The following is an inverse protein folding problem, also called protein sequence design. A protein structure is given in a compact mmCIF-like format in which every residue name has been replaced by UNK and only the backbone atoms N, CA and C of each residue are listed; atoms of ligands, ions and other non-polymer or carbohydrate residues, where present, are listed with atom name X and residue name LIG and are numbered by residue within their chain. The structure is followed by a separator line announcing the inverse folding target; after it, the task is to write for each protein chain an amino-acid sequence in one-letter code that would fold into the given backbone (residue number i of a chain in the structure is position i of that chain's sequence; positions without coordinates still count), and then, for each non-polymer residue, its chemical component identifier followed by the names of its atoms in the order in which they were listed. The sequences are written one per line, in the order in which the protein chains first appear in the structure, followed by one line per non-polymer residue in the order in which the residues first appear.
data_IF_132211054799
#
_entry.id   IF_132211054799
#
_cell.length_a   1.000
_cell.length_b   1.000
_cell.length_c   1.000
_cell.angle_alpha   90.00
_cell.angle_beta   90.00
_cell.angle_gamma   90.00
#
_symmetry.space_group_name_H-M   'P 1'
#
loop_
_entity.id
_entity.type
_entity.pdbx_description
1 polymer ?
#
# COMPACT_ATOMS: atom_id res chain seq x y z
N UNK A 1 13.60 29.81 14.75
CA UNK A 1 13.95 29.02 15.62
C UNK A 1 15.01 29.19 16.48
N UNK A 2 15.92 28.36 15.54
CA UNK A 2 17.33 27.86 17.07
C UNK A 2 17.93 29.04 17.39
N UNK A 3 17.76 29.99 16.20
CA UNK A 3 18.60 31.66 17.65
C UNK A 3 17.47 31.74 18.99
N UNK A 4 16.34 31.70 18.65
CA UNK A 4 15.27 31.83 20.00
C UNK A 4 15.86 30.47 21.30
N UNK A 5 15.86 29.51 20.30
CA UNK A 5 16.40 28.62 21.77
C UNK A 5 18.02 28.31 22.09
N UNK A 6 18.88 29.15 21.61
CA UNK A 6 20.22 29.11 21.66
C UNK A 6 21.14 28.47 20.82
N UNK A 7 20.70 27.81 20.06
CA UNK A 7 21.15 26.85 19.07
C UNK A 7 21.87 27.18 18.14
N UNK A 8 23.16 26.64 18.22
CA UNK A 8 24.70 26.95 17.57
C UNK A 8 25.52 25.54 16.77
N UNK A 9 25.08 24.75 17.48
CA UNK A 9 24.85 23.34 16.44
C UNK A 9 24.06 22.32 16.17
N UNK A 10 23.81 22.27 15.10
CA UNK A 10 22.16 21.81 14.61
C UNK A 10 23.57 20.71 14.03
N UNK A 11 22.53 18.87 13.92
CA UNK A 11 22.76 18.13 12.91
C UNK A 11 21.17 17.46 12.63
N UNK A 12 21.01 17.73 11.69
CA UNK A 12 20.15 17.06 10.57
C UNK A 12 19.59 15.70 10.65
N UNK A 13 18.81 15.58 10.35
CA UNK A 13 18.28 14.13 10.55
C UNK A 13 17.35 14.34 8.84
N UNK A 14 17.57 13.48 8.14
CA UNK A 14 16.76 13.19 6.88
C UNK A 14 15.95 11.80 7.16
N UNK A 15 14.86 11.99 6.71
CA UNK A 15 13.80 10.48 6.66
C UNK A 15 13.11 10.78 5.45
N UNK A 16 11.98 9.49 4.83
CA UNK A 16 11.06 9.66 4.61
C UNK A 16 10.07 8.37 5.03
N UNK A 17 10.51 7.66 5.95
CA UNK A 17 9.93 6.41 6.38
C UNK A 17 10.18 6.87 7.96
N UNK A 18 8.90 6.36 8.50
CA UNK A 18 8.62 6.11 10.19
C UNK A 18 9.67 6.13 10.59
N UNK A 19 9.64 6.76 11.94
CA UNK A 19 10.76 6.66 12.53
C UNK A 19 10.44 5.46 13.81
N UNK A 20 11.64 4.40 14.10
CA UNK A 20 11.83 3.52 14.81
C UNK A 20 12.66 3.67 15.87
N UNK A 21 12.78 2.46 17.19
CA UNK A 21 14.14 2.63 18.02
C UNK A 21 15.29 3.16 17.35
N UNK A 22 15.69 2.55 16.69
CA UNK A 22 16.70 2.36 15.62
C UNK A 22 17.54 3.37 15.28
N UNK A 23 16.31 4.17 14.39
CA UNK A 23 16.44 5.75 14.24
C UNK A 23 16.82 6.63 15.51
N UNK A 24 15.52 6.29 16.34
CA UNK A 24 16.12 7.58 17.45
C UNK A 24 17.34 7.19 18.52
N UNK A 25 17.38 6.01 18.41
CA UNK A 25 19.26 6.11 19.05
C UNK A 25 20.10 6.31 17.81
N UNK A 26 20.28 5.83 16.91
CA UNK A 26 21.17 6.27 15.81
C UNK A 26 21.02 8.19 15.81
N UNK A 27 20.07 8.22 15.67
CA UNK A 27 20.04 10.29 15.86
C UNK A 27 20.62 11.10 17.14
N UNK A 28 20.18 10.46 18.62
CA UNK A 28 21.02 10.43 19.50
C UNK A 28 21.93 10.67 19.84
N UNK A 29 22.40 9.76 19.18
CA UNK A 29 24.18 9.12 19.26
C UNK A 29 25.30 10.08 18.28
N UNK A 30 24.13 10.12 17.25
CA UNK A 30 24.90 11.21 16.44
C UNK A 30 25.40 12.86 16.79
N UNK A 31 23.52 13.41 17.46
CA UNK A 31 23.65 14.91 18.24
C UNK A 31 24.97 14.77 19.16
N UNK A 32 24.89 13.46 20.33
CA UNK A 32 26.05 13.76 21.10
C UNK A 32 27.36 13.45 20.73
N UNK A 33 27.60 12.66 19.68
CA UNK A 33 29.10 12.15 18.79
C UNK A 33 29.46 14.18 18.66
N UNK A 34 28.51 15.17 18.03
CA UNK A 34 29.24 16.43 17.80
C UNK A 34 28.78 17.25 18.50
N UNK A 35 28.11 17.02 19.69
CA UNK A 35 27.83 18.15 20.59
C UNK A 35 26.53 18.97 20.33
N UNK A 36 25.76 18.94 19.45
CA UNK A 36 24.78 19.28 18.80
C UNK A 36 23.07 18.68 19.18
N UNK A 37 22.39 20.19 18.71
CA UNK A 37 21.21 20.13 19.37
C UNK A 37 20.26 18.99 17.95
N UNK A 38 19.14 18.71 17.93
CA UNK A 38 18.62 17.56 16.48
C UNK A 38 17.76 18.55 16.07
N UNK A 39 17.42 18.37 14.70
CA UNK A 39 16.42 18.72 14.13
C UNK A 39 16.29 17.17 12.88
N UNK A 40 14.81 16.85 13.89
CA UNK A 40 14.15 15.47 12.72
C UNK A 40 13.58 16.39 11.74
N UNK A 41 14.12 15.98 11.04
CA UNK A 41 13.73 16.96 9.27
C UNK A 41 13.15 16.31 8.46
N UNK A 42 11.88 15.36 8.42
CA UNK A 42 11.30 13.97 7.29
C UNK A 42 10.53 15.00 5.92
N UNK A 43 10.69 14.29 5.13
CA UNK A 43 10.08 15.22 3.74
C UNK A 43 8.68 14.72 3.65
N UNK A 44 8.01 15.33 3.33
CA UNK A 44 6.26 15.36 3.62
C UNK A 44 5.81 15.80 1.90
N UNK A 45 6.81 15.98 0.76
CA UNK A 45 6.44 16.09 -0.74
C UNK A 45 6.74 15.14 -1.06
N UNK A 46 7.39 14.89 -2.57
CA UNK A 46 7.40 13.61 -2.83
C UNK A 46 8.39 12.32 -3.03
N UNK A 47 8.11 11.31 -2.27
CA UNK A 47 9.03 10.40 -1.89
C UNK A 47 8.76 9.53 -2.51
N UNK A 48 9.37 7.91 -2.66
CA UNK A 48 9.74 6.82 -3.56
C UNK A 48 8.11 6.19 -3.53
N UNK A 49 7.69 5.23 -4.87
CA UNK A 49 6.36 5.33 -5.13
C UNK A 49 6.37 3.56 -3.79
N UNK A 50 5.04 3.72 -3.25
CA UNK A 50 4.90 2.30 -2.18
C UNK A 50 5.46 2.75 -0.68
N UNK A 51 6.09 3.68 -0.84
CA UNK A 51 6.12 4.64 0.88
C UNK A 51 5.29 5.14 1.46
N UNK A 52 5.13 4.78 2.99
CA UNK A 52 4.06 4.91 3.81
C UNK A 52 4.02 6.54 3.48
N UNK A 53 2.45 7.10 3.51
CA UNK A 53 1.93 7.98 2.98
C UNK A 53 2.07 9.01 4.55
N UNK A 54 2.53 10.67 3.78
CA UNK A 54 3.24 11.47 5.01
C UNK A 54 2.53 11.94 5.67
N UNK A 55 0.54 11.41 6.11
CA UNK A 55 0.09 12.09 7.39
C UNK A 55 0.43 11.07 8.27
N UNK A 56 0.49 9.67 7.90
CA UNK A 56 1.16 8.73 8.93
C UNK A 56 2.09 8.57 9.11
N UNK A 57 3.16 8.80 8.43
CA UNK A 57 4.46 9.49 9.03
C UNK A 57 4.77 10.48 9.84
N UNK A 58 4.04 11.94 9.72
CA UNK A 58 4.04 12.42 10.64
C UNK A 58 3.24 12.49 11.85
N UNK A 59 2.60 11.67 11.78
CA UNK A 59 1.67 11.36 12.84
C UNK A 59 2.48 10.45 14.00
N UNK A 60 3.40 9.59 13.23
CA UNK A 60 4.55 8.51 13.81
C UNK A 60 5.83 9.51 14.51
N UNK A 61 6.17 10.50 13.42
CA UNK A 61 7.29 11.04 14.47
C UNK A 61 6.38 12.00 15.39
N UNK A 62 5.47 12.82 15.46
CA UNK A 62 4.81 13.24 16.59
C UNK A 62 4.94 12.10 17.89
N UNK A 63 4.65 11.00 17.50
CA UNK A 63 4.51 10.14 18.61
C UNK A 63 5.97 9.94 19.20
N UNK A 64 7.02 9.68 17.77
CA UNK A 64 8.64 9.79 18.62
C UNK A 64 8.99 10.37 19.14
N UNK A 65 8.70 11.85 19.10
CA UNK A 65 9.54 12.84 18.99
C UNK A 65 8.95 13.13 21.24
N UNK A 66 8.55 12.06 21.69
CA UNK A 66 7.87 12.54 23.21
C UNK A 66 8.84 10.92 23.77
N UNK A 67 10.03 10.88 22.75
CA UNK A 67 10.50 9.73 23.05
C UNK A 67 12.41 10.83 23.06
N UNK A 68 12.46 12.28 22.85
CA UNK A 68 13.36 12.91 22.71
C UNK A 68 13.56 13.79 24.30
N UNK A 69 14.86 14.42 24.49
CA UNK A 69 14.37 15.52 25.50
C UNK A 69 14.10 17.22 24.80
N UNK A 70 13.01 17.54 25.08
CA UNK A 70 12.11 18.52 24.86
C UNK A 70 12.86 20.02 23.98
N UNK A 71 14.07 20.04 25.04
CA UNK A 71 15.05 21.47 24.63
C UNK A 71 16.30 21.22 23.75
N UNK A 72 16.25 19.81 23.45
CA UNK A 72 17.36 19.67 22.35
C UNK A 72 17.06 19.26 21.13
N UNK A 73 15.98 19.15 20.89
CA UNK A 73 15.50 18.29 19.72
C UNK A 73 14.22 19.02 18.81
N UNK A 74 13.90 19.11 18.03
CA UNK A 74 13.18 19.43 16.76
C UNK A 74 12.57 19.22 15.85
N UNK A 75 11.41 19.08 15.57
CA UNK A 75 10.90 18.56 14.70
C UNK A 75 10.46 19.75 13.47
N UNK A 76 10.28 20.05 12.16
CA UNK A 76 10.45 20.66 10.63
C UNK A 76 10.02 19.99 9.86
N UNK A 77 8.91 20.06 9.25
CA UNK A 77 8.72 19.41 8.06
C UNK A 77 9.35 19.95 6.43
N UNK A 78 10.06 19.19 5.93
CA UNK A 78 10.66 19.45 4.35
C UNK A 78 9.55 19.18 3.69
N UNK A 79 9.24 20.18 2.59
CA UNK A 79 8.38 20.26 1.49
C UNK A 79 9.41 19.82 0.12
N UNK A 80 9.95 18.99 0.03
CA UNK A 80 11.05 18.34 -0.56
C UNK A 80 10.24 17.28 -1.56
N UNK A 81 10.44 17.58 -3.13
CA UNK A 81 10.02 16.34 -3.70
C UNK A 81 11.73 15.49 -4.10
N UNK A 82 11.71 14.38 -3.34
CA UNK A 82 12.72 13.04 -3.98
C UNK A 82 13.26 13.11 -4.87
N UNK A 83 13.98 12.93 -5.39
CA UNK A 83 14.42 12.41 -6.87
C UNK A 83 15.05 10.69 -6.80
N UNK A 84 15.18 10.46 -5.51
CA UNK A 84 15.56 9.15 -5.02
C UNK A 84 17.26 9.05 -5.98
N UNK A 85 18.03 10.10 -6.02
CA UNK A 85 19.51 10.19 -6.70
C UNK A 85 20.57 10.03 -6.03
N UNK A 86 20.44 9.14 -4.92
CA UNK A 86 21.47 8.46 -4.14
C UNK A 86 22.21 9.40 -3.85
N UNK A 87 23.81 9.51 -3.96
CA UNK A 87 24.72 10.43 -3.53
C UNK A 87 24.61 11.73 -4.44
N UNK A 88 24.15 11.80 -5.57
CA UNK A 88 23.59 13.60 -5.77
C UNK A 88 22.38 14.12 -5.12
N UNK A 89 21.35 13.34 -4.95
CA UNK A 89 20.67 13.74 -3.98
C UNK A 89 21.36 13.92 -2.12
N UNK A 90 22.12 13.36 -1.91
CA UNK A 90 22.81 13.48 -0.85
C UNK A 90 23.29 14.62 -0.45
N UNK A 91 24.30 15.28 -1.66
CA UNK A 91 25.04 16.59 -1.55
C UNK A 91 23.93 17.84 -1.19
N UNK A 92 22.31 17.17 -2.70
CA UNK A 92 21.52 18.43 -2.85
C UNK A 92 20.59 18.36 -1.31
N UNK A 93 20.43 17.51 -0.17
CA UNK A 93 19.90 17.58 1.24
C UNK A 93 21.26 18.44 1.90
N UNK A 94 22.42 18.15 2.03
CA UNK A 94 23.61 19.00 2.79
C UNK A 94 23.14 20.42 2.38
N UNK A 95 22.93 20.87 1.34
CA UNK A 95 22.59 21.65 0.55
C UNK A 95 21.73 22.96 1.24
N UNK A 96 20.49 21.95 1.48
CA UNK A 96 18.99 22.10 1.83
C UNK A 96 19.35 22.31 3.10
N UNK A 97 19.70 21.27 4.18
CA UNK A 97 19.94 21.72 5.52
C UNK A 97 21.14 22.68 5.87
N UNK A 98 22.10 22.77 5.43
CA UNK A 98 22.57 24.24 5.29
C UNK A 98 22.02 25.46 5.40
N UNK A 99 20.98 25.67 4.16
CA UNK A 99 20.13 26.46 3.99
C UNK A 99 19.12 26.55 4.98
N UNK A 100 18.20 25.53 5.76
CA UNK A 100 17.65 25.80 6.74
C UNK A 100 18.81 26.21 8.08
N UNK A 101 19.91 26.28 8.61
CA UNK A 101 20.90 26.93 9.34
C UNK A 101 20.94 25.63 10.03
N UNK A 102 21.22 24.33 9.34
CA UNK A 102 22.06 23.48 10.35
C UNK A 102 23.36 23.31 9.49
N UNK A 103 24.07 22.61 10.94
CA UNK A 103 25.72 22.98 10.78
C UNK A 103 26.55 21.44 10.42
N UNK A 104 25.33 20.28 10.78
CA UNK A 104 25.75 19.23 10.30
C UNK A 104 24.55 17.96 9.92
N UNK A 105 24.77 17.48 9.18
CA UNK A 105 23.70 16.11 8.40
C UNK A 105 24.15 14.66 8.61
N UNK A 106 23.25 13.89 9.27
CA UNK A 106 23.43 12.81 9.26
C UNK A 106 23.61 12.04 7.68
N UNK A 107 24.27 11.14 7.19
CA UNK A 107 24.07 10.42 6.08
C UNK A 107 24.61 8.88 6.51
N UNK A 108 23.68 8.24 6.07
CA UNK A 108 24.11 6.69 6.52
C UNK A 108 23.75 5.64 5.46
N UNK A 109 24.12 4.22 5.46
CA UNK A 109 23.69 3.29 4.20
C UNK A 109 22.75 3.94 3.44
N UNK A 110 23.25 3.73 2.41
CA UNK A 110 21.58 3.81 0.97
C UNK A 110 20.67 5.38 0.72
N UNK A 111 21.66 6.36 1.66
CA UNK A 111 21.09 7.54 1.77
C UNK A 111 20.50 8.31 0.56
N UNK A 112 18.86 8.36 0.81
CA UNK A 112 18.29 9.06 -0.51
C UNK A 112 18.59 7.83 -2.30
N UNK A 113 18.42 6.37 -1.94
CA UNK A 113 18.59 5.02 -2.54
C UNK A 113 17.37 4.25 -3.36
N UNK A 114 17.01 4.31 -4.37
CA UNK A 114 15.96 3.85 -4.60
C UNK A 114 15.70 2.48 -4.07
N UNK A 115 17.25 1.52 -3.87
CA UNK A 115 16.65 0.14 -3.67
C UNK A 115 17.98 -0.70 -4.73
N UNK A 116 16.99 -1.97 -5.39
CA UNK A 116 17.42 -2.49 -6.36
C UNK A 116 17.02 -2.13 -7.66
N UNK A 117 17.37 -2.71 -8.95
CA UNK A 117 16.77 -2.69 -9.99
C UNK A 117 15.63 -4.01 -9.99
N UNK A 118 15.33 -4.60 -11.04
CA UNK A 118 14.69 -5.74 -11.56
C UNK A 118 14.83 -6.97 -11.07
N UNK A 119 16.45 -6.66 -11.87
CA UNK A 119 17.74 -7.48 -11.42
C UNK A 119 18.17 -7.96 -10.36
N UNK A 120 17.99 -7.25 -9.20
CA UNK A 120 18.34 -6.94 -7.50
C UNK A 120 19.89 -6.68 -7.83
N UNK A 121 19.99 -5.98 -8.56
CA UNK A 121 21.38 -5.28 -8.50
C UNK A 121 21.32 -3.77 -7.62
N UNK A 122 21.81 -3.42 -6.53
CA UNK A 122 21.77 -2.23 -5.93
C UNK A 122 21.98 -0.81 -7.11
N UNK A 123 20.79 0.17 -7.43
CA UNK A 123 21.44 1.17 -7.63
C UNK A 123 22.58 2.17 -7.66
N UNK A 124 22.69 1.62 -6.43
CA UNK A 124 24.12 2.67 -5.82
C UNK A 124 25.23 1.87 -4.84
N UNK A 125 26.22 1.78 -4.79
CA UNK A 125 26.54 1.20 -3.96
C UNK A 125 26.71 1.99 -2.49
N UNK A 126 26.36 1.09 -1.43
CA UNK A 126 25.68 1.45 0.12
C UNK A 126 26.34 2.69 0.69
N UNK A 127 27.41 3.13 0.45
CA UNK A 127 27.71 4.18 1.10
C UNK A 127 28.40 5.14 -0.13
N UNK A 128 27.54 5.26 -1.43
CA UNK A 128 28.47 5.79 -2.38
C UNK A 128 28.29 7.31 -1.74
N UNK A 129 26.92 7.54 -0.97
CA UNK A 129 26.03 9.23 -0.58
C UNK A 129 27.12 9.69 0.47
N UNK A 130 27.88 8.66 1.37
CA UNK A 130 28.75 9.19 2.59
C UNK A 130 30.23 9.37 1.33
N UNK A 131 30.74 9.08 0.72
CA UNK A 131 32.16 9.27 -0.25
C UNK A 131 31.73 10.75 -0.63
N UNK A 132 30.60 10.70 -1.99
CA UNK A 132 30.70 12.01 -2.53
C UNK A 132 30.61 13.33 -1.26
N UNK A 133 29.57 13.10 -0.36
CA UNK A 133 29.62 14.09 0.34
C UNK A 133 31.20 14.41 0.92
N UNK A 134 31.62 13.62 1.49
CA UNK A 134 33.30 13.67 1.84
C UNK A 134 34.10 14.58 1.48
N UNK A 135 34.10 14.14 -0.04
CA UNK A 135 34.83 14.86 -1.07
C UNK A 135 34.39 16.37 -0.51
N UNK A 136 33.03 16.52 -0.99
CA UNK A 136 32.51 18.21 -1.17
C UNK A 136 32.27 18.91 0.69
N UNK A 137 32.16 18.89 1.67
CA UNK A 137 31.83 18.59 2.76
C UNK A 137 32.10 20.02 3.57
N UNK A 138 33.88 20.38 2.74
CA UNK A 138 34.56 21.61 3.09
C UNK A 138 34.05 22.92 1.95
N UNK A 139 33.90 22.44 0.92
CA UNK A 139 33.04 23.84 -0.18
C UNK A 139 31.53 23.74 0.51
N UNK A 140 31.04 22.91 0.57
CA UNK A 140 29.15 22.79 1.00
C UNK A 140 29.50 24.15 2.33
N UNK A 141 29.71 23.30 3.16
CA UNK A 141 30.04 23.99 4.34
C UNK A 141 29.17 23.69 5.74
N UNK A 142 29.06 21.98 5.64
CA UNK A 142 28.12 21.84 6.51
C UNK A 142 28.83 20.09 6.64
N UNK A 143 29.11 19.77 7.84
CA UNK A 143 29.68 18.65 8.84
C UNK A 143 29.06 17.31 8.26
N UNK A 144 29.33 16.64 7.23
CA UNK A 144 28.74 15.08 7.67
C UNK A 144 28.88 13.78 9.02
N UNK A 145 27.49 13.64 9.63
CA UNK A 145 27.84 12.81 10.67
C UNK A 145 27.32 11.57 10.08
N UNK A 146 28.53 10.76 9.63
CA UNK A 146 28.70 9.16 9.22
C UNK A 146 27.82 8.31 10.27
N UNK A 147 27.13 7.54 9.88
CA UNK A 147 26.62 6.71 10.39
C UNK A 147 26.37 5.19 9.65
N UNK A 148 26.63 4.38 10.59
CA UNK A 148 26.26 2.79 10.20
C UNK A 148 24.56 2.78 10.50
N UNK A 149 24.73 1.05 10.30
CA UNK A 149 23.01 0.72 10.74
C UNK A 149 23.13 0.35 11.96
N UNK A 150 22.34 0.48 12.72
CA UNK A 150 22.02 0.16 13.48
C UNK A 150 21.22 -1.18 13.66
N UNK A 151 21.32 -2.11 14.72
CA UNK A 151 21.07 -3.32 15.16
C UNK A 151 20.36 -3.57 16.72
N UNK A 152 19.57 -4.39 17.12
CA UNK A 152 19.55 -4.69 18.38
C UNK A 152 20.23 -5.22 18.70
N UNK A 153 21.26 -5.35 19.92
CA UNK A 153 21.31 -7.03 20.62
C UNK A 153 20.89 -7.40 21.84
N UNK A 154 20.25 -8.50 21.52
CA UNK A 154 19.53 -8.79 22.48
C UNK A 154 20.65 -9.47 24.01
N UNK A 155 21.96 -9.82 23.53
CA UNK A 155 22.48 -10.20 24.92
C UNK A 155 23.05 -8.91 25.83
N UNK A 156 23.29 -7.61 25.20
CA UNK A 156 23.32 -6.22 26.20
C UNK A 156 22.18 -5.74 26.07
N UNK A 157 21.07 -5.72 25.60
CA UNK A 157 19.82 -5.71 25.47
C UNK A 157 19.79 -4.06 25.09
N UNK A 158 20.37 -3.63 23.68
CA UNK A 158 21.09 -2.29 23.40
C UNK A 158 21.03 -1.88 22.20
N UNK A 159 20.73 -0.96 21.21
CA UNK A 159 21.45 -0.94 19.79
C UNK A 159 22.69 -0.59 19.95
N UNK A 160 23.47 -1.23 19.11
CA UNK A 160 25.12 -1.26 18.65
C UNK A 160 25.13 -0.75 16.95
N UNK A 161 26.02 -0.36 16.70
CA UNK A 161 26.52 0.06 15.10
C UNK A 161 26.82 -1.60 14.39
N UNK A 162 26.22 -1.98 13.49
CA UNK A 162 26.88 -2.88 12.79
C UNK A 162 28.25 -3.57 13.01
N UNK A 163 29.60 -2.18 12.81
CA UNK A 163 30.94 -2.71 12.78
C UNK A 163 31.19 -3.32 14.56
N UNK A 164 30.24 -2.69 15.68
CA UNK A 164 30.39 -3.26 17.06
C UNK A 164 29.75 -4.16 17.32
N UNK A 165 29.39 -5.37 16.40
CA UNK A 165 28.62 -6.54 16.55
C UNK A 165 29.90 -8.00 16.72
N UNK A 166 29.73 -8.58 18.13
CA UNK A 166 30.69 -9.51 18.65
C UNK A 166 30.53 -10.83 17.40
N UNK A 167 31.75 -11.93 17.32
CA UNK A 167 31.33 -12.96 17.23
C UNK A 167 30.34 -13.77 18.22
N UNK A 168 29.39 -14.01 17.57
CA UNK A 168 27.81 -14.81 18.40
C UNK A 168 27.54 -13.77 19.07
N UNK A 169 27.04 -12.59 19.04
CA UNK A 169 26.06 -11.81 19.73
C UNK A 169 24.74 -12.14 19.14
N UNK A 170 23.86 -12.47 19.69
CA UNK A 170 22.47 -12.74 19.48
C UNK A 170 22.12 -11.30 18.85
N UNK A 171 21.61 -10.34 17.35
CA UNK A 171 21.28 -9.50 16.64
C UNK A 171 19.63 -9.56 16.42
N UNK A 172 19.22 -9.12 16.60
CA UNK A 172 17.68 -8.81 15.98
C UNK A 172 17.53 -7.44 15.48
N UNK A 173 16.99 -8.08 13.77
CA UNK A 173 16.91 -7.21 12.80
C UNK A 173 15.22 -7.39 12.30
N UNK A 174 14.79 -6.46 12.05
CA UNK A 174 12.99 -6.49 11.58
C UNK A 174 13.72 -5.61 9.85
N UNK A 175 13.47 -6.48 9.13
CA UNK A 175 13.40 -5.50 7.25
C UNK A 175 12.05 -4.64 7.16
N UNK A 176 11.93 -3.72 6.29
CA UNK A 176 10.86 -2.74 5.85
C UNK A 176 9.93 -4.15 5.05
N UNK A 177 10.48 -5.17 4.80
CA UNK A 177 9.61 -6.49 3.71
C UNK A 177 9.19 -7.14 5.22
N UNK A 178 9.54 -7.39 6.14
CA UNK A 178 9.03 -8.16 7.43
C UNK A 178 8.06 -7.66 7.90
N UNK A 179 8.37 -5.79 8.46
CA UNK A 179 7.46 -4.93 8.63
C UNK A 179 6.10 -4.67 8.23
N UNK A 180 6.05 -4.46 6.91
CA UNK A 180 4.94 -4.77 6.11
C UNK A 180 4.08 -5.84 6.23
N UNK A 181 4.73 -7.05 6.29
CA UNK A 181 3.93 -8.58 6.84
C UNK A 181 3.51 -8.61 7.77
N UNK A 182 3.81 -8.12 9.06
CA UNK A 182 3.40 -8.32 10.08
C UNK A 182 2.59 -7.28 10.38
N UNK A 183 2.14 -6.10 9.54
CA UNK A 183 1.62 -5.06 9.65
C UNK A 183 -0.27 -5.65 9.18
N UNK A 184 0.53 -6.40 7.63
CA UNK A 184 -1.13 -6.71 6.97
C UNK A 184 -1.29 -7.48 8.05
N UNK A 185 -0.14 -9.34 8.28
CA UNK A 185 -1.12 -10.28 8.88
C UNK A 185 -1.34 -9.82 10.16
N UNK A 186 -1.34 -9.07 11.06
CA UNK A 186 -1.44 -8.33 12.10
C UNK A 186 -0.93 -8.95 13.17
N UNK A 187 -0.07 -9.71 12.89
CA UNK A 187 1.27 -9.96 13.47
C UNK A 187 1.58 -8.82 14.63
N UNK A 188 2.66 -9.42 16.26
CA UNK A 188 2.74 -8.78 16.96
C UNK A 188 4.33 -7.61 16.22
N UNK A 189 4.48 -6.66 16.42
CA UNK A 189 5.57 -5.81 16.32
C UNK A 189 6.60 -5.26 17.09
N UNK A 190 7.60 -6.10 17.67
CA UNK A 190 8.02 -6.25 19.01
C UNK A 190 8.81 -4.88 19.54
N UNK A 191 8.65 -4.65 21.16
CA UNK A 191 9.13 -3.54 21.38
C UNK A 191 10.60 -2.71 20.78
N UNK A 192 11.20 -3.57 21.21
CA UNK A 192 12.81 -3.62 20.73
C UNK A 192 12.97 -2.91 19.21
N UNK A 193 11.59 -3.48 18.38
CA UNK A 193 11.71 -2.56 17.21
C UNK A 193 11.37 -1.38 17.12
N UNK A 194 10.46 -0.99 17.74
CA UNK A 194 9.09 0.22 17.31
C UNK A 194 8.40 0.45 18.55
N UNK A 195 8.23 1.73 19.03
CA UNK A 195 7.45 2.31 20.01
C UNK A 195 6.11 1.65 19.72
N UNK A 196 5.20 1.26 20.90
CA UNK A 196 3.85 0.63 20.68
C UNK A 196 3.10 1.85 19.97
N UNK A 197 3.05 2.98 20.52
CA UNK A 197 2.26 4.20 19.87
C UNK A 197 2.62 4.27 18.55
N UNK A 198 3.59 3.95 18.35
CA UNK A 198 4.14 4.22 16.40
C UNK A 198 3.33 3.10 16.23
N UNK A 199 3.46 2.13 16.50
CA UNK A 199 2.94 0.78 15.64
C UNK A 199 1.21 0.75 15.87
N UNK A 200 0.59 1.44 16.91
CA UNK A 200 -0.53 1.88 17.20
C UNK A 200 -1.22 2.54 15.84
N UNK A 201 -0.20 3.65 15.41
CA UNK A 201 -0.59 4.56 14.17
C UNK A 201 -0.47 4.10 13.25
N UNK A 202 0.86 3.68 13.15
CA UNK A 202 0.75 2.70 11.81
C UNK A 202 0.07 1.63 11.46
N UNK A 203 -0.83 0.80 12.47
CA UNK A 203 -1.89 -0.10 12.07
C UNK A 203 -3.49 0.80 11.83
N UNK A 204 -3.58 2.03 12.19
CA UNK A 204 -4.74 3.15 11.66
C UNK A 204 -5.10 3.08 10.21
N UNK A 205 -3.51 3.65 9.61
CA UNK A 205 -3.21 3.57 8.19
C UNK A 205 -3.05 2.06 7.56
N UNK A 206 -2.54 0.93 8.09
CA UNK A 206 -2.82 -0.50 8.19
C UNK A 206 -2.97 -1.04 8.36
N UNK A 207 -4.43 -1.37 8.30
CA UNK A 207 -4.62 -2.31 8.84
C UNK A 207 -4.40 -3.94 9.01
N UNK A 208 -4.67 -5.12 9.51
CA UNK A 208 -4.73 -6.08 9.47
C UNK A 208 -5.85 -6.54 8.01
N UNK A 209 -5.38 -7.84 7.18
CA UNK A 209 -6.16 -7.88 6.48
C UNK A 209 -7.74 -7.91 6.74
N UNK A 210 -7.83 -8.69 7.68
CA UNK A 210 -9.29 -8.84 8.13
C UNK A 210 -10.20 -7.90 8.63
N UNK A 211 -9.50 -6.64 8.84
CA UNK A 211 -10.20 -5.42 8.72
C UNK A 211 -9.57 -4.25 7.89
N UNK A 212 -9.07 -4.64 6.48
CA UNK A 212 -9.23 -4.11 5.88
C UNK A 212 -10.52 -3.96 4.64
N UNK A 213 -10.92 -3.07 3.91
CA UNK A 213 -11.80 -3.05 2.40
C UNK A 213 -11.15 -3.97 1.71
N UNK A 214 -12.75 -4.64 1.18
CA UNK A 214 -12.28 -5.84 -0.21
C UNK A 214 -12.85 -5.68 -1.07
N UNK A 215 -12.65 -5.87 -2.68
CA UNK A 215 -13.69 -6.05 -3.36
C UNK A 215 -13.71 -7.90 -4.02
N UNK A 216 -15.06 -7.88 -4.36
CA UNK A 216 -15.76 -8.97 -5.08
C UNK A 216 -16.17 -8.39 -6.11
N UNK A 217 -15.17 -9.26 -7.28
CA UNK A 217 -15.37 -8.74 -8.33
C UNK A 217 -15.85 -10.22 -9.45
N UNK A 218 -17.41 -10.19 -9.62
CA UNK A 218 -18.00 -11.09 -10.47
C UNK A 218 -17.29 -10.67 -12.00
N UNK A 219 -17.08 -11.99 -12.99
CA UNK A 219 -17.52 -11.46 -14.47
C UNK A 219 -17.87 -13.23 -14.49
N UNK A 220 -18.95 -13.02 -15.98
CA UNK A 220 -19.97 -14.19 -16.28
C UNK A 220 -20.55 -13.65 -17.54
N UNK A 221 -21.10 -14.17 -17.94
CA UNK A 221 -21.84 -13.95 -19.63
C UNK A 221 -23.56 -13.70 -18.76
N UNK A 222 -24.23 -13.17 -19.13
CA UNK A 222 -25.89 -12.72 -18.84
C UNK A 222 -25.99 -14.14 -18.37
N UNK A 223 -27.12 -14.00 -17.49
CA UNK A 223 -27.84 -15.29 -17.06
C UNK A 223 -27.12 -16.02 -16.50
N UNK A 224 -25.67 -16.03 -16.33
CA UNK A 224 -24.98 -17.02 -15.72
C UNK A 224 -24.93 -17.22 -14.64
N UNK A 225 -25.98 -16.29 -13.14
CA UNK A 225 -26.25 -16.56 -11.91
C UNK A 225 -25.31 -15.62 -10.68
N UNK A 226 -24.41 -14.77 -12.14
CA UNK A 226 -24.10 -14.02 -11.10
C UNK A 226 -24.64 -12.86 -9.69
N UNK A 227 -25.90 -11.96 -10.12
CA UNK A 227 -26.69 -11.08 -9.36
C UNK A 227 -27.35 -12.29 -7.86
N UNK A 228 -27.51 -13.40 -8.69
CA UNK A 228 -28.38 -14.07 -7.42
C UNK A 228 -26.96 -14.75 -6.33
N UNK A 229 -25.53 -14.69 -6.92
CA UNK A 229 -24.58 -15.02 -6.00
C UNK A 229 -24.42 -14.09 -4.83
N UNK A 230 -23.88 -13.16 -5.62
CA UNK A 230 -23.90 -11.61 -5.40
C UNK A 230 -24.89 -11.02 -4.29
N UNK A 231 -26.15 -11.11 -4.37
CA UNK A 231 -26.85 -10.87 -3.60
C UNK A 231 -27.36 -11.84 -2.44
N UNK A 232 -26.82 -13.22 -2.09
CA UNK A 232 -26.36 -14.08 -0.99
C UNK A 232 -25.85 -14.00 -0.15
N UNK A 233 -24.29 -13.52 -1.11
CA UNK A 233 -23.62 -13.16 -0.91
C UNK A 233 -23.58 -12.13 0.26
N UNK A 234 -24.09 -10.53 -0.24
CA UNK A 234 -24.10 -9.89 0.18
C UNK A 234 -24.86 -10.13 1.57
N UNK A 235 -25.83 -10.82 2.25
CA UNK A 235 -26.51 -11.00 3.17
C UNK A 235 -25.75 -11.59 4.03
N UNK A 236 -24.90 -12.54 3.75
CA UNK A 236 -24.14 -13.43 4.08
C UNK A 236 -23.15 -12.52 5.29
N UNK A 237 -22.19 -11.94 4.10
CA UNK A 237 -21.17 -10.98 4.87
C UNK A 237 -21.80 -10.43 5.80
N UNK A 238 -23.11 -9.26 5.48
CA UNK A 238 -23.71 -8.45 6.61
C UNK A 238 -24.44 -9.33 8.11
N UNK A 239 -24.05 -10.40 8.08
CA UNK A 239 -24.49 -11.17 8.53
C UNK A 239 -23.03 -12.17 9.77
N UNK A 240 -21.94 -12.34 9.18
CA UNK A 240 -20.87 -12.66 9.65
C UNK A 240 -19.24 -11.72 9.85
N UNK A 241 -19.58 -10.36 9.67
CA UNK A 241 -18.35 -9.61 9.43
C UNK A 241 -19.29 -7.75 9.81
N UNK A 242 -18.51 -7.06 10.79
CA UNK A 242 -18.87 -5.83 11.28
C UNK A 242 -18.35 -4.77 10.09
N UNK A 243 -18.55 -4.85 8.48
CA UNK A 243 -17.94 -3.79 7.71
C UNK A 243 -19.04 -3.81 6.94
N UNK A 244 -18.79 -2.18 6.62
CA UNK A 244 -19.88 -1.86 5.28
C UNK A 244 -19.96 -2.73 4.43
N UNK A 245 -21.06 -3.18 3.73
CA UNK A 245 -20.94 -4.02 2.37
C UNK A 245 -22.16 -3.38 1.26
N UNK A 246 -21.56 -2.90 0.38
CA UNK A 246 -21.94 -2.17 -0.65
C UNK A 246 -22.33 -3.30 -2.34
N UNK A 247 -23.21 -3.17 -2.85
CA UNK A 247 -23.72 -4.07 -4.37
C UNK A 247 -23.75 -3.16 -4.94
N UNK A 248 -22.77 -3.36 -6.33
CA UNK A 248 -22.58 -2.52 -7.60
C UNK A 248 -22.75 -3.87 -8.78
N UNK A 249 -24.62 -4.27 -8.59
CA UNK A 249 -25.00 -5.33 -9.63
C UNK A 249 -25.34 -4.31 -10.97
N UNK A 250 -25.60 -4.75 -11.80
CA UNK A 250 -25.47 -4.65 -13.35
C UNK A 250 -26.38 -3.30 -13.47
N UNK A 251 -27.60 -3.96 -12.57
CA UNK A 251 -28.98 -3.13 -12.35
C UNK A 251 -28.93 -1.89 -11.85
N UNK A 252 -28.27 -1.58 -10.60
CA UNK A 252 -28.19 -0.77 -9.85
C UNK A 252 -26.69 0.82 -10.54
N UNK A 253 -26.17 -0.12 -11.37
CA UNK A 253 -24.89 -0.02 -11.73
C UNK A 253 -25.23 1.22 -12.77
N UNK A 254 -25.87 0.47 -13.63
CA UNK A 254 -26.82 1.42 -15.01
C UNK A 254 -27.95 2.57 -14.59
N UNK A 255 -28.49 2.12 -13.42
CA UNK A 255 -29.61 3.12 -13.19
C UNK A 255 -28.56 4.54 -11.95
N UNK A 256 -27.90 4.37 -11.71
CA UNK A 256 -27.16 5.71 -11.05
C UNK A 256 -25.59 5.94 -11.53
N UNK A 257 -25.10 5.05 -11.95
CA UNK A 257 -23.63 5.60 -12.68
C UNK A 257 -23.57 5.34 -14.34
N UNK A 258 -24.45 4.70 -15.01
CA UNK A 258 -24.51 4.48 -16.70
C UNK A 258 -25.59 4.44 -17.01
N UNK A 259 -26.50 5.24 -17.28
CA UNK A 259 -27.77 5.41 -17.37
C UNK A 259 -27.49 6.02 -19.33
N UNK A 260 -26.85 6.81 -18.71
CA UNK A 260 -26.81 7.29 -20.84
C UNK A 260 -25.47 6.41 -21.51
N UNK A 261 -25.28 5.34 -21.23
CA UNK A 261 -24.13 4.03 -21.58
C UNK A 261 -25.00 2.84 -22.23
N UNK A 262 -24.65 3.01 -23.91
CA UNK A 262 -25.50 1.90 -24.13
C UNK A 262 -24.55 0.31 -24.62
N UNK A 263 -24.72 -0.42 -24.96
CA UNK A 263 -23.79 -1.67 -25.27
C UNK A 263 -22.66 -1.66 -26.17
N UNK A 264 -22.08 -0.88 -26.75
CA UNK A 264 -21.24 -0.43 -27.35
C UNK A 264 -19.42 -1.11 -26.69
N UNK A 265 -18.53 -1.37 -27.33
CA UNK A 265 -17.32 -2.10 -26.54
C UNK A 265 -17.06 -0.80 -26.09
N UNK A 266 -16.79 0.53 -25.80
CA UNK A 266 -16.66 1.76 -25.30
C UNK A 266 -17.16 1.78 -24.57
N UNK A 267 -18.68 1.42 -24.45
CA UNK A 267 -19.30 2.35 -23.32
C UNK A 267 -19.46 0.88 -22.27
N UNK A 268 -18.97 -0.13 -22.90
CA UNK A 268 -19.13 -1.65 -21.70
C UNK A 268 -17.28 -1.24 -20.99
N UNK A 269 -16.47 -0.66 -21.07
CA UNK A 269 -15.30 -0.39 -21.37
C UNK A 269 -15.77 0.96 -19.92
N UNK A 270 -16.10 1.67 -20.16
CA UNK A 270 -16.70 2.39 -19.61
C UNK A 270 -17.04 2.21 -18.11
N UNK A 271 -18.54 1.34 -18.29
CA UNK A 271 -19.34 1.10 -17.52
C UNK A 271 -18.41 0.42 -16.47
N UNK A 272 -17.58 -0.34 -16.90
CA UNK A 272 -16.57 -1.45 -15.82
C UNK A 272 -15.56 -0.43 -15.06
N UNK A 273 -14.88 0.22 -15.79
CA UNK A 273 -14.34 1.29 -15.27
C UNK A 273 -14.94 2.23 -14.28
N UNK A 274 -15.86 2.73 -14.33
CA UNK A 274 -16.66 3.44 -13.51
C UNK A 274 -17.03 2.73 -12.17
N UNK A 275 -17.55 1.63 -12.09
CA UNK A 275 -18.00 0.39 -11.66
C UNK A 275 -16.08 0.23 -10.61
N UNK A 276 -15.03 -0.23 -11.42
CA UNK A 276 -13.91 0.09 -10.51
C UNK A 276 -13.41 0.82 -9.80
N UNK A 277 -13.80 2.14 -9.99
CA UNK A 277 -13.28 3.49 -9.34
C UNK A 277 -14.26 3.19 -7.83
N UNK A 278 -15.75 3.08 -7.97
CA UNK A 278 -16.86 2.99 -6.87
C UNK A 278 -16.18 2.30 -5.79
N UNK A 279 -15.71 0.99 -6.58
CA UNK A 279 -14.94 -0.25 -5.83
C UNK A 279 -14.02 0.33 -4.81
N UNK A 280 -12.62 1.02 -6.07
CA UNK A 280 -11.83 1.25 -5.00
C UNK A 280 -11.71 2.29 -4.17
N UNK A 281 -12.56 3.04 -4.08
CA UNK A 281 -12.58 4.20 -3.04
C UNK A 281 -13.59 3.27 -1.90
N UNK A 282 -14.44 2.65 -2.42
CA UNK A 282 -14.96 1.85 -1.37
C UNK A 282 -14.07 0.72 -0.31
N UNK A 283 -13.05 0.37 -0.84
CA UNK A 283 -12.50 -0.51 -0.38
C UNK A 283 -11.06 -0.09 0.59
N UNK A 284 -10.68 1.00 -0.27
CA UNK A 284 -9.67 2.28 0.24
C UNK A 284 -10.27 2.44 1.81
N UNK A 285 -11.57 2.95 1.88
CA UNK A 285 -12.54 3.19 3.29
C UNK A 285 -13.04 1.99 4.01
N UNK A 286 -11.69 1.34 4.00
CA UNK A 286 -12.64 -0.51 4.75
C UNK A 286 -14.06 -0.78 4.43
N UNK A 287 -14.78 -0.53 3.60
CA UNK A 287 -15.76 -1.51 3.03
C UNK A 287 -15.51 -2.80 2.53
N UNK A 288 -16.81 -2.84 2.03
CA UNK A 288 -16.47 -4.48 1.22
C UNK A 288 -17.43 -3.97 -0.24
N UNK A 289 -16.79 -3.97 -1.57
CA UNK A 289 -17.87 -3.42 -2.70
C UNK A 289 -17.89 -5.24 -2.96
N UNK A 290 -19.42 -5.71 -3.48
CA UNK A 290 -19.70 -6.48 -4.41
C UNK A 290 -20.04 -6.38 -5.86
N UNK A 291 -18.85 -6.49 -6.79
CA UNK A 291 -19.50 -6.24 -8.17
C UNK A 291 -19.46 -7.40 -9.37
N UNK A 292 -21.06 -6.69 -9.68
CA UNK A 292 -21.38 -7.81 -10.84
C UNK A 292 -21.69 -7.55 -12.09
N UNK A 293 -20.42 -7.37 -12.80
CA UNK A 293 -20.75 -7.01 -14.14
C UNK A 293 -20.37 -8.13 -15.00
N UNK A 294 -20.97 -7.87 -16.25
CA UNK A 294 -20.47 -9.06 -17.65
C UNK A 294 -18.45 -8.82 -17.50
N UNK A 295 -18.39 -7.54 -17.63
CA UNK A 295 -17.29 -7.29 -18.11
C UNK A 295 -15.78 -8.34 -18.42
N UNK A 296 -16.37 -8.31 -20.26
CA UNK A 296 -16.34 -9.43 -20.92
C UNK A 296 -14.39 -9.48 -21.49
N UNK A 297 -13.69 -8.34 -21.11
CA UNK A 297 -12.58 -7.85 -21.73
C UNK A 297 -11.37 -8.29 -20.77
N UNK A 298 -10.63 -8.77 -20.76
CA UNK A 298 -9.82 -9.00 -19.95
C UNK A 298 -8.62 -7.78 -19.72
N UNK A 299 -8.52 -7.30 -20.53
CA UNK A 299 -7.82 -5.87 -20.35
C UNK A 299 -8.47 -4.86 -19.26
N UNK A 300 -9.82 -4.88 -19.29
CA UNK A 300 -10.56 -4.01 -18.21
C UNK A 300 -10.78 -4.38 -16.86
N UNK A 301 -10.65 -6.03 -17.03
CA UNK A 301 -10.75 -6.69 -15.57
C UNK A 301 -8.88 -6.16 -14.88
N UNK A 302 -7.99 -6.30 -15.55
CA UNK A 302 -6.97 -5.95 -15.23
C UNK A 302 -6.92 -4.65 -14.79
N UNK A 303 -7.04 -3.92 -15.80
CA UNK A 303 -7.47 -2.45 -14.87
C UNK A 303 -7.58 -2.23 -14.05
N UNK A 304 -8.99 -2.34 -13.36
CA UNK A 304 -10.19 -2.68 -12.02
C UNK A 304 -9.32 -3.15 -11.07
N UNK A 305 -8.66 -4.19 -11.70
CA UNK A 305 -7.66 -5.03 -10.26
C UNK A 305 -6.21 -4.14 -10.18
N UNK A 306 -5.75 -3.72 -10.96
CA UNK A 306 -4.41 -2.78 -10.29
C UNK A 306 -4.83 -1.50 -9.55
N UNK A 307 -6.39 -0.89 -9.96
CA UNK A 307 -6.78 0.33 -9.65
C UNK A 307 -6.84 -0.40 -7.92
N UNK A 308 -7.38 -1.44 -7.76
CA UNK A 308 -8.22 -1.76 -6.05
C UNK A 308 -6.99 -2.39 -5.52
N UNK A 309 -6.12 -3.68 -5.95
CA UNK A 309 -4.97 -3.78 -4.89
C UNK A 309 -4.32 -2.98 -4.33
N UNK A 310 -3.73 -1.80 -4.37
CA UNK A 310 -3.11 -0.86 -3.45
C UNK A 310 -3.87 -0.58 -2.76
N UNK A 311 -4.95 -0.57 -2.93
CA UNK A 311 -6.06 0.12 -1.85
C UNK A 311 -6.73 -1.09 -0.43
N UNK A 312 -6.58 -2.51 -1.01
CA UNK A 312 -7.17 -3.21 -0.35
C UNK A 312 -7.51 -4.70 -0.99
N UNK A 313 -8.38 -5.45 -0.82
CA UNK A 313 -8.17 -7.19 -1.17
C UNK A 313 -8.94 -7.11 -2.51
N UNK A 314 -8.68 -7.65 -3.59
CA UNK A 314 -9.27 -7.62 -4.92
C UNK A 314 -9.22 -8.94 -4.99
N UNK A 315 -10.32 -10.19 -5.23
CA UNK A 315 -11.22 -11.25 -5.71
C UNK A 315 -11.61 -11.22 -6.80
N UNK A 316 -11.44 -12.03 -7.91
CA UNK A 316 -11.71 -12.07 -9.27
C UNK A 316 -12.71 -13.64 -9.24
N UNK A 317 -13.58 -13.11 -9.36
CA UNK A 317 -14.92 -14.86 -9.59
C UNK A 317 -15.74 -15.39 -11.01
N UNK A 318 -14.88 -15.69 -11.46
CA UNK A 318 -15.50 -16.13 -12.86
C UNK A 318 -16.50 -17.29 -12.67
N UNK A 319 -17.82 -16.54 -13.54
CA UNK A 319 -18.97 -17.26 -12.95
C UNK A 319 -19.18 -18.28 -14.42
N UNK A 320 -18.38 -19.42 -14.68
CA UNK A 320 -18.33 -19.93 -16.37
C UNK A 320 -19.49 -20.86 -16.71
N UNK A 321 -20.75 -20.40 -16.12
CA UNK A 321 -21.86 -21.26 -16.65
C UNK A 321 -21.71 -21.09 -18.19
N UNK A 322 -22.05 -22.33 -18.67
CA UNK A 322 -22.13 -22.15 -20.40
C UNK A 322 -23.50 -21.62 -20.60
N UNK A 323 -22.82 -20.71 -22.10
CA UNK A 323 -23.36 -19.95 -22.69
C UNK A 323 -24.89 -20.53 -22.90
N UNK A 324 -24.99 -22.37 -23.43
CA UNK A 324 -26.52 -22.60 -23.67
C UNK A 324 -27.32 -22.53 -22.67
N UNK A 325 -26.79 -22.24 -21.17
CA UNK A 325 -27.36 -22.77 -20.09
C UNK A 325 -27.76 -21.08 -19.54
N UNK A 326 -26.76 -19.93 -19.96
CA UNK A 326 -27.07 -18.60 -20.01
C UNK A 326 -28.78 -18.62 -20.85
N UNK A 327 -28.89 -18.93 -21.79
CA UNK A 327 -29.50 -18.64 -22.87
C UNK A 327 -30.97 -19.09 -22.49
N UNK A 328 -30.93 -20.40 -22.10
CA UNK A 328 -32.07 -20.93 -21.09
C UNK A 328 -32.61 -20.04 -20.34
N UNK A 329 -31.89 -19.58 -19.13
CA UNK A 329 -31.94 -18.79 -18.27
C UNK A 329 -32.72 -17.62 -18.46
N UNK A 330 -32.74 -16.96 -19.86
CA UNK A 330 -32.64 -15.45 -20.82
C UNK A 330 -34.15 -14.91 -19.84
N UNK A 331 -34.52 -14.80 -18.64
CA UNK A 331 -35.27 -13.89 -17.83
C UNK A 331 -35.49 -12.63 -18.60
N UNK A 332 -34.49 -11.57 -19.33
CA UNK A 332 -35.19 -10.19 -19.72
C UNK A 332 -34.65 -10.29 -21.22
N UNK A 333 -35.23 -12.08 -21.70
CA UNK A 333 -35.57 -11.80 -23.17
C UNK A 333 -34.14 -11.35 -24.10
N UNK A 334 -33.21 -11.07 -23.55
CA UNK A 334 -32.04 -10.46 -24.18
C UNK A 334 -31.02 -11.02 -24.86
N UNK A 335 -31.15 -12.45 -24.96
CA UNK A 335 -30.80 -13.99 -25.87
C UNK A 335 -31.53 -13.34 -27.27
N UNK A 336 -32.48 -13.61 -27.09
CA UNK A 336 -33.30 -13.74 -27.63
C UNK A 336 -33.32 -12.80 -28.91
N UNK A 337 -33.58 -11.48 -28.13
CA UNK A 337 -33.41 -10.64 -29.23
C UNK A 337 -31.84 -10.47 -29.66
N UNK A 338 -30.65 -10.25 -29.28
CA UNK A 338 -29.26 -10.57 -29.83
C UNK A 338 -29.61 -11.34 -30.72
N UNK A 339 -30.09 -12.70 -30.47
CA UNK A 339 -30.00 -13.35 -31.72
C UNK A 339 -31.15 -13.86 -32.76
N UNK A 340 -32.14 -12.62 -32.81
CA UNK A 340 -32.85 -11.79 -33.86
C UNK A 340 -32.22 -10.94 -34.47
N UNK A 341 -30.80 -10.64 -34.24
CA UNK A 341 -30.22 -9.36 -34.86
C UNK A 341 -30.59 -8.00 -34.26
N UNK A 342 -31.55 -7.53 -33.41
CA UNK A 342 -32.29 -6.27 -32.45
C UNK A 342 -31.05 -5.88 -31.93
N UNK A 343 -30.15 -6.38 -30.52
CA UNK A 343 -29.02 -6.29 -30.20
C UNK A 343 -28.01 -6.36 -31.15
N UNK A 344 -27.33 -5.58 -31.48
CA UNK A 344 -26.44 -5.96 -32.64
C UNK A 344 -24.90 -6.16 -31.92
N UNK A 345 -24.63 -5.70 -30.66
CA UNK A 345 -23.13 -6.24 -30.04
C UNK A 345 -23.79 -7.13 -29.29
N UNK A 346 -23.85 -8.17 -28.60
CA UNK A 346 -23.86 -8.65 -27.16
C UNK A 346 -23.00 -10.03 -27.35
N UNK A 347 -22.63 -9.95 -25.50
CA UNK A 347 -21.86 -10.53 -25.39
C UNK A 347 -22.12 -12.09 -25.05
N UNK A 348 -21.24 -12.97 -26.00
CA UNK A 348 -21.28 -14.36 -25.95
C UNK A 348 -22.21 -14.57 -27.46
N UNK A 349 -22.90 -13.63 -28.28
CA UNK A 349 -23.24 -14.09 -29.27
C UNK A 349 -22.64 -13.43 -30.46
N UNK A 350 -22.30 -11.98 -30.27
CA UNK A 350 -21.86 -11.27 -31.70
C UNK A 350 -20.92 -10.71 -31.42
N UNK A 351 -20.44 -10.14 -29.93
CA UNK A 351 -19.01 -9.77 -28.97
C UNK A 351 -18.52 -10.60 -28.32
N UNK A 352 -17.07 -10.98 -27.99
CA UNK A 352 -16.57 -12.23 -27.42
C UNK A 352 -16.89 -11.75 -25.81
N UNK A 353 -16.51 -13.02 -24.78
CA UNK A 353 -16.19 -13.21 -23.77
C UNK A 353 -14.66 -13.40 -23.65
N UNK A 354 -14.28 -12.90 -23.25
CA UNK A 354 -12.65 -12.92 -22.76
C UNK A 354 -12.63 -13.77 -21.33
N UNK A 355 -12.13 -15.18 -21.46
CA UNK A 355 -12.39 -16.01 -20.67
C UNK A 355 -11.28 -15.42 -19.04
N UNK A 356 -11.61 -15.40 -18.03
CA UNK A 356 -10.27 -15.14 -17.14
C UNK A 356 -9.28 -16.08 -17.24
N UNK A 357 -8.18 -15.32 -17.61
CA UNK A 357 -7.18 -16.58 -17.13
C UNK A 357 -6.65 -17.03 -16.10
N UNK A 358 -6.45 -16.21 -14.87
CA UNK A 358 -5.75 -16.48 -13.47
C UNK A 358 -7.10 -15.94 -12.61
N UNK A 359 -8.25 -16.21 -12.75
CA UNK A 359 -8.91 -15.66 -11.22
C UNK A 359 -9.04 -16.27 -10.11
N UNK A 360 -9.22 -15.46 -9.02
CA UNK A 360 -8.84 -16.23 -7.88
C UNK A 360 -9.60 -17.66 -7.54
N UNK A 361 -10.75 -17.46 -8.08
CA UNK A 361 -12.12 -18.36 -8.33
C UNK A 361 -12.84 -18.82 -9.68
N UNK A 362 -13.12 -20.35 -9.84
CA UNK A 362 -14.13 -20.32 -11.01
C UNK A 362 -15.38 -20.86 -10.63
N UNK A 363 -16.55 -20.69 -10.82
CA UNK A 363 -18.06 -21.24 -10.61
C UNK A 363 -18.42 -21.40 -11.35
N UNK A 364 -18.72 -22.58 -11.37
CA UNK A 364 -20.12 -22.81 -12.74
C UNK A 364 -20.86 -23.87 -11.90
N UNK A 365 -22.04 -22.58 -12.13
CA UNK A 365 -23.28 -22.90 -11.51
C UNK A 365 -24.14 -24.37 -11.75
N UNK A 366 -24.02 -25.02 -12.56
CA UNK A 366 -24.47 -26.25 -13.06
C UNK A 366 -23.83 -27.20 -11.85
N UNK A 367 -22.84 -26.95 -11.12
CA UNK A 367 -21.96 -27.99 -10.46
C UNK A 367 -22.48 -27.46 -8.82
N UNK A 368 -23.30 -26.38 -8.39
CA UNK A 368 -23.53 -25.73 -6.61
C UNK A 368 -24.47 -24.68 -7.12
N UNK A 369 -25.61 -24.91 -6.21
CA UNK A 369 -26.92 -24.09 -5.49
C UNK A 369 -25.65 -22.92 -5.42
N UNK A 370 -26.86 -21.78 -5.52
CA UNK A 370 -26.11 -20.35 -5.26
C UNK A 370 -25.43 -20.18 -3.85
N UNK A 371 -26.20 -21.09 -2.51
CA UNK A 371 -25.91 -20.66 -1.21
C UNK A 371 -24.27 -21.93 -1.22
N UNK A 372 -23.86 -23.30 -2.33
CA UNK A 372 -23.05 -23.99 -2.24
C UNK A 372 -22.21 -22.56 -2.46
N UNK A 373 -22.59 -22.38 -3.35
CA UNK A 373 -21.46 -21.00 -4.23
C UNK A 373 -21.30 -20.33 -2.97
N UNK A 374 -22.09 -19.78 -2.44
CA UNK A 374 -22.22 -18.55 -1.11
C UNK A 374 -20.55 -18.89 -0.64
N UNK A 375 -21.21 -20.12 -0.06
CA UNK A 375 -20.07 -20.72 0.75
C UNK A 375 -18.82 -20.63 0.62
N UNK A 376 -18.85 -21.54 -0.78
CA UNK A 376 -17.32 -21.75 -1.23
C UNK A 376 -16.12 -20.17 -1.21
N UNK A 377 -17.42 -19.48 -1.42
CA UNK A 377 -16.49 -17.75 -1.94
C UNK A 377 -16.06 -17.16 -0.31
N UNK A 378 -17.03 -17.68 0.64
CA UNK A 378 -16.90 -17.92 2.12
C UNK A 378 -15.73 -18.29 3.01
N UNK A 379 -14.86 -19.39 2.21
CA UNK A 379 -14.27 -19.90 2.82
C UNK A 379 -12.57 -19.55 1.93
N UNK A 380 -12.88 -18.80 0.72
CA UNK A 380 -11.86 -18.32 0.02
C UNK A 380 -11.51 -17.02 0.56
N UNK A 381 -12.55 -16.39 0.91
CA UNK A 381 -11.81 -14.87 1.82
C UNK A 381 -11.47 -15.24 2.82
N UNK A 382 -11.84 -16.57 4.11
CA UNK A 382 -11.34 -16.70 5.30
C UNK A 382 -9.54 -17.59 4.88
N UNK A 383 -9.46 -18.17 3.51
CA UNK A 383 -8.04 -18.83 3.16
C UNK A 383 -7.44 -17.62 3.16
N UNK A 384 -7.85 -16.49 2.11
CA UNK A 384 -6.93 -15.31 2.05
C UNK A 384 -7.28 -14.30 3.51
N UNK A 385 -7.40 -14.58 4.25
CA UNK A 385 -7.35 -13.42 5.59
C UNK A 385 -8.13 -12.15 5.49
N UNK A 386 -9.12 -12.09 4.45
CA UNK A 386 -10.25 -10.91 4.42
C UNK A 386 -11.18 -11.14 5.09
N UNK A 387 -11.38 -12.10 5.51
CA UNK A 387 -12.34 -12.23 6.67
C UNK A 387 -11.90 -13.08 7.63
N UNK A 388 -12.08 -13.23 9.29
CA UNK A 388 -11.96 -13.75 10.34
C UNK A 388 -13.09 -15.32 10.51
#
# INVERSE_FOLDING_TARGET
KFKKLGWSRIVAFQTRNPMHRAHQELTFRAAQRVEANLLIHPVVGLTKPGDIDHFTRVRCYEKVMNRYPERTTALSLLPLAMRMGGPREAMWHAIIRKNFGCTHIIVGRDHAGPGDDSNGQPFYHPYAAQDLLKQHQEELGIVMVEFEMMVYSQDKAQYIPVSEIEEKENILNISGTELRRRLQLGLDIPEWFSYPEVVEELRKSYPPRNKQGFTIFFTGLSGSGKSTIANALRVKLMEMINRPVTLLDGDVVRQHLSSELGFSKEHRNINVQRIGYVASEITKNGGVAICAPIAPYGKMRAEVREMIEPLGGFIEIHVSTPLEECEKRDRKGLYALARKGVIKEFTGISDPYEEPKDPEMNINTLDFSPDQATQRIVLKLEAMGLIA
#
